data_IF_992236767971
#
_entry.id   IF_992236767971
#
_cell.length_a   1.000
_cell.length_b   1.000
_cell.length_c   1.000
_cell.angle_alpha   90.00
_cell.angle_beta   90.00
_cell.angle_gamma   90.00
#
_symmetry.space_group_name_H-M   'P 1'
#
loop_
_entity.id
_entity.type
_entity.pdbx_description
1 polymer ?
#
# COMPACT_ATOMS: atom_id res chain seq x y z
N UNK A 1 11.58 -1.63 5.79
CA UNK A 1 11.13 -1.22 5.05
C UNK A 1 12.47 -0.49 4.51
N UNK A 2 13.69 -1.14 3.30
CA UNK A 2 14.29 0.19 3.86
C UNK A 2 14.84 0.32 1.98
N UNK A 3 15.22 1.41 1.82
CA UNK A 3 15.43 2.12 0.06
C UNK A 3 16.53 2.69 0.14
N UNK A 4 17.79 1.84 -1.11
CA UNK A 4 18.66 2.51 -1.03
C UNK A 4 18.71 3.02 -2.88
N UNK A 5 19.89 4.47 -2.42
CA UNK A 5 20.08 5.53 -3.59
C UNK A 5 20.79 4.72 -4.43
N UNK A 6 20.36 4.31 -6.00
CA UNK A 6 21.58 4.28 -6.64
C UNK A 6 21.58 5.18 -7.81
N UNK A 7 21.50 6.26 -7.64
CA UNK A 7 21.72 7.12 -8.68
C UNK A 7 21.03 9.22 -7.54
N UNK A 8 21.79 9.84 -8.49
CA UNK A 8 21.25 11.47 -7.79
C UNK A 8 21.49 11.82 -6.50
N UNK A 9 21.53 13.33 -6.01
CA UNK A 9 22.09 13.87 -5.05
C UNK A 9 21.20 13.39 -4.11
N UNK A 10 22.21 13.54 -3.09
CA UNK A 10 21.49 12.86 -1.43
C UNK A 10 20.31 13.44 -1.45
N UNK A 11 20.44 14.87 -1.33
CA UNK A 11 18.91 16.01 -1.02
C UNK A 11 17.83 15.88 -1.71
N UNK A 12 18.28 15.77 -2.57
CA UNK A 12 16.81 15.44 -3.68
C UNK A 12 16.33 13.94 -4.05
N UNK A 13 17.26 13.63 -3.45
CA UNK A 13 16.59 12.11 -3.47
C UNK A 13 15.72 11.82 -2.03
N UNK A 14 16.12 12.36 -1.08
CA UNK A 14 15.91 12.33 0.14
C UNK A 14 14.35 13.04 -0.07
N UNK A 15 14.40 14.29 -0.57
CA UNK A 15 13.19 15.16 -1.27
C UNK A 15 11.76 14.52 -1.68
N UNK A 16 12.23 13.72 -2.84
CA UNK A 16 11.62 12.92 -3.28
C UNK A 16 10.71 12.01 -2.74
N UNK A 17 11.44 11.16 -1.95
CA UNK A 17 10.83 9.97 -1.69
C UNK A 17 10.46 10.43 0.31
N UNK A 18 10.98 11.56 0.60
CA UNK A 18 10.34 11.67 2.06
C UNK A 18 8.28 12.07 1.47
N UNK A 19 8.06 12.04 0.45
CA UNK A 19 6.55 12.16 0.81
C UNK A 19 5.92 11.03 0.21
N UNK A 20 6.32 10.15 -0.67
CA UNK A 20 5.67 8.47 -0.66
C UNK A 20 6.03 8.14 0.61
N UNK A 21 7.31 8.36 1.47
CA UNK A 21 7.72 7.36 3.34
C UNK A 21 6.46 8.11 4.00
N UNK A 22 5.77 8.89 3.95
CA UNK A 22 5.00 9.64 4.40
C UNK A 22 3.40 8.94 4.59
N UNK A 23 3.55 9.03 3.18
CA UNK A 23 2.05 8.50 2.89
C UNK A 23 1.99 7.05 3.53
N UNK A 24 3.20 6.40 3.16
CA UNK A 24 3.46 4.78 3.28
C UNK A 24 3.35 4.77 4.98
N UNK A 25 4.11 5.14 6.37
CA UNK A 25 3.76 5.54 7.10
C UNK A 25 1.96 5.95 7.90
N UNK A 26 1.64 6.70 7.39
CA UNK A 26 -0.01 7.17 7.67
C UNK A 26 -0.78 5.84 7.22
N UNK A 27 -0.87 4.95 6.18
CA UNK A 27 -1.34 3.75 5.54
C UNK A 27 -0.93 2.96 7.03
N UNK A 28 0.06 2.77 7.26
CA UNK A 28 0.36 1.80 8.20
C UNK A 28 -0.14 2.04 9.74
N UNK A 29 0.21 3.58 9.94
CA UNK A 29 -0.42 3.91 10.94
C UNK A 29 -2.07 3.84 11.43
N UNK A 30 -2.88 4.33 10.60
CA UNK A 30 -4.14 4.22 10.02
C UNK A 30 -4.36 2.90 10.15
N UNK A 31 -3.85 1.91 9.55
CA UNK A 31 -4.17 0.13 9.72
C UNK A 31 -3.63 0.17 11.18
N UNK A 32 -2.94 0.26 11.79
CA UNK A 32 -2.22 -0.06 13.33
C UNK A 32 -3.64 0.31 14.01
N UNK A 33 -4.10 1.53 13.85
CA UNK A 33 -5.27 1.99 14.71
C UNK A 33 -6.56 1.51 14.64
N UNK A 34 -6.73 0.61 13.25
CA UNK A 34 -7.62 0.00 13.06
C UNK A 34 -8.15 -1.16 13.85
N UNK A 35 -9.53 -1.78 14.63
CA UNK A 35 -10.05 -2.55 15.46
C UNK A 35 -10.16 -3.65 14.22
N UNK A 36 -10.41 -4.59 15.50
CA UNK A 36 -10.43 -6.02 14.65
C UNK A 36 -11.57 -6.33 13.25
N UNK A 37 -12.91 -5.49 13.89
CA UNK A 37 -13.77 -5.87 13.18
C UNK A 37 -13.83 -4.81 11.72
N UNK A 38 -12.90 -3.38 11.92
CA UNK A 38 -12.74 -2.50 10.95
C UNK A 38 -11.40 -3.16 10.10
N UNK A 39 -10.56 -4.15 10.45
CA UNK A 39 -9.74 -4.75 9.44
C UNK A 39 -10.42 -6.00 8.71
N UNK A 40 -11.20 -6.40 9.86
CA UNK A 40 -12.19 -7.91 8.44
C UNK A 40 -13.01 -7.45 7.27
N UNK A 41 -13.58 -5.99 7.62
CA UNK A 41 -13.88 -5.47 6.38
C UNK A 41 -13.40 -5.17 5.28
N UNK A 42 -12.16 -4.59 5.47
CA UNK A 42 -10.92 -4.18 4.30
C UNK A 42 -10.80 -5.46 3.74
N UNK A 43 -10.36 -6.52 4.55
CA UNK A 43 -9.77 -8.06 4.36
C UNK A 43 -11.09 -8.71 3.27
N UNK A 44 -12.34 -8.44 3.71
CA UNK A 44 -13.60 -8.91 3.45
C UNK A 44 -13.32 -7.91 1.92
N UNK A 45 -13.41 -6.81 1.62
CA UNK A 45 -13.51 -5.92 0.32
C UNK A 45 -12.53 -6.33 -0.34
N UNK A 46 -11.11 -7.09 -0.19
CA UNK A 46 -10.10 -7.87 -1.03
C UNK A 46 -10.70 -9.06 -1.54
N UNK A 47 -11.51 -9.95 -1.04
CA UNK A 47 -11.54 -10.89 -1.46
C UNK A 47 -12.89 -10.72 -2.77
N UNK A 48 -13.73 -9.26 -2.44
CA UNK A 48 -14.38 -9.12 -3.66
C UNK A 48 -13.77 -8.74 -4.81
N UNK A 49 -12.77 -7.80 -4.41
CA UNK A 49 -11.94 -7.31 -5.88
C UNK A 49 -11.78 -8.77 -6.74
N UNK A 50 -11.22 -9.81 -5.77
CA UNK A 50 -10.95 -11.03 -6.47
C UNK A 50 -11.97 -11.48 -7.39
N UNK A 51 -13.47 -11.76 -7.01
CA UNK A 51 -14.20 -12.39 -7.54
C UNK A 51 -15.09 -11.44 -8.77
N UNK A 52 -14.33 -10.28 -9.30
CA UNK A 52 -15.00 -9.44 -9.86
C UNK A 52 -14.08 -9.25 -11.43
N UNK A 53 -12.84 -10.13 -11.47
CA UNK A 53 -11.51 -9.93 -12.29
C UNK A 53 -11.10 -11.18 -13.11
N UNK A 54 -12.25 -11.94 -13.55
CA UNK A 54 -12.22 -13.27 -14.68
C UNK A 54 -12.98 -13.13 -15.85
N UNK A 55 -12.61 -12.32 -16.66
CA UNK A 55 -13.56 -12.76 -18.03
C UNK A 55 -12.66 -13.94 -18.67
N UNK A 56 -13.37 -14.96 -18.73
CA UNK A 56 -13.94 -16.23 -19.80
C UNK A 56 -12.54 -16.30 -19.97
N UNK A 57 -11.89 -17.50 -19.13
CA UNK A 57 -10.78 -18.03 -20.15
C UNK A 57 -11.84 -20.08 -19.87
N UNK A 58 -13.15 -20.24 -20.83
CA UNK A 58 -13.32 -21.42 -21.37
C UNK A 58 -14.70 -21.10 -22.56
N UNK A 59 -13.88 -22.12 -22.99
CA UNK A 59 -14.69 -22.01 -24.58
C UNK A 59 -13.57 -22.18 -25.78
#
# INVERSE_FOLDING_TARGET
LTLYRESGEVSDWTRVNRRFLNTLRKQFLIWRTLSAGDRDRYLGAGRFIEVEGLPEAAG
#
